data_IF_548747481190
#
_entry.id   IF_548747481190
#
_cell.length_a   1.000
_cell.length_b   1.000
_cell.length_c   1.000
_cell.angle_alpha   90.00
_cell.angle_beta   90.00
_cell.angle_gamma   90.00
#
_symmetry.space_group_name_H-M   'P 1'
#
loop_
_entity.id
_entity.type
_entity.pdbx_description
1 polymer ?
#
# COMPACT_ATOMS: atom_id res chain seq x y z
N UNK A 1 16.39 2.79 0.47
CA UNK A 1 16.31 4.33 0.61
C UNK A 1 14.79 4.73 1.56
N UNK A 2 15.04 5.93 1.77
CA UNK A 2 13.68 6.53 2.81
C UNK A 2 12.13 6.17 1.86
N UNK A 3 12.60 6.41 0.23
CA UNK A 3 10.88 6.33 -0.29
C UNK A 3 11.27 4.48 -0.83
N UNK A 4 11.83 3.78 -0.54
CA UNK A 4 11.61 2.34 -0.18
C UNK A 4 10.83 1.96 0.86
N UNK A 5 11.61 2.62 2.07
CA UNK A 5 10.47 2.44 3.61
C UNK A 5 8.59 2.96 3.13
N UNK A 6 9.14 4.24 3.01
CA UNK A 6 7.62 4.71 2.84
C UNK A 6 6.50 3.75 1.52
N UNK A 7 7.02 3.64 0.72
CA UNK A 7 6.34 2.73 -0.22
C UNK A 7 5.64 1.14 0.50
N UNK A 8 6.95 0.47 1.21
CA UNK A 8 6.79 -0.67 1.93
C UNK A 8 6.15 -0.85 3.06
N UNK A 9 5.85 0.69 3.90
CA UNK A 9 5.15 0.93 4.95
C UNK A 9 3.64 0.78 4.50
N UNK A 10 3.53 2.03 3.30
CA UNK A 10 2.26 1.63 2.40
C UNK A 10 1.27 1.31 2.07
N UNK A 11 2.45 0.23 1.92
CA UNK A 11 2.00 -1.53 0.72
C UNK A 11 1.72 -2.06 1.81
N UNK A 12 2.26 -2.43 3.12
CA UNK A 12 1.61 -3.18 4.06
C UNK A 12 0.58 -2.50 4.71
N UNK A 13 0.55 -1.29 4.75
CA UNK A 13 -1.11 -0.67 5.67
C UNK A 13 -2.10 -0.82 4.69
N UNK A 14 -1.90 -1.12 3.41
CA UNK A 14 -3.29 -1.04 2.43
C UNK A 14 -3.41 -2.77 2.37
N UNK A 15 -2.36 -3.59 2.67
CA UNK A 15 -2.47 -5.27 2.49
C UNK A 15 -2.75 -5.72 3.60
N UNK A 16 -2.42 -5.06 4.67
CA UNK A 16 -3.87 -5.21 5.94
C UNK A 16 -5.03 -4.83 5.86
N UNK A 17 -5.05 -3.38 5.29
CA UNK A 17 -6.76 -3.15 5.35
C UNK A 17 -7.18 -3.95 4.50
N UNK A 18 -7.06 -4.55 3.26
CA UNK A 18 -7.33 -5.71 2.22
C UNK A 18 -7.44 -6.57 2.90
N UNK A 19 -6.38 -7.28 3.77
CA UNK A 19 -6.98 -8.64 4.41
C UNK A 19 -8.44 -7.89 5.28
N UNK A 20 -8.26 -7.11 6.02
CA UNK A 20 -9.71 -6.97 6.96
C UNK A 20 -11.19 -6.85 5.99
N UNK A 21 -10.83 -6.20 5.10
CA UNK A 21 -12.04 -6.13 4.14
C UNK A 21 -12.66 -7.70 3.70
N UNK A 22 -11.40 -8.55 3.50
CA UNK A 22 -11.90 -10.00 3.03
C UNK A 22 -12.13 -10.54 4.30
N UNK A 23 -11.76 -10.47 5.46
CA UNK A 23 -11.92 -11.66 6.35
C UNK A 23 -13.16 -10.53 7.25
N UNK A 24 -13.38 -9.60 7.53
CA UNK A 24 -14.57 -8.84 8.71
C UNK A 24 -15.17 -8.09 7.65
N UNK A 25 -15.02 -7.64 6.14
CA UNK A 25 -15.43 -6.47 5.72
C UNK A 25 -15.77 -5.62 6.53
N UNK A 26 -14.06 -5.26 7.06
CA UNK A 26 -13.68 -4.06 7.33
C UNK A 26 -12.65 -3.00 7.08
N UNK A 27 -13.14 -1.75 6.16
CA UNK A 27 -11.87 -1.13 5.58
C UNK A 27 -11.64 -0.11 6.69
N UNK A 28 -11.02 0.23 6.65
CA UNK A 28 -10.20 0.95 7.98
C UNK A 28 -9.74 2.11 7.56
N UNK A 29 -9.47 2.36 6.21
CA UNK A 29 -9.28 3.57 5.41
C UNK A 29 -10.90 4.02 5.22
N UNK A 30 -11.68 3.92 4.72
CA UNK A 30 -12.67 4.04 5.11
C UNK A 30 -13.11 4.61 6.35
N UNK A 31 -13.10 3.66 7.53
CA UNK A 31 -13.84 4.26 8.83
C UNK A 31 -12.50 5.50 9.13
N UNK A 32 -11.56 5.38 8.91
CA UNK A 32 -10.51 6.52 10.10
C UNK A 32 -10.46 7.63 9.10
N UNK A 33 -10.84 7.96 7.88
CA UNK A 33 -10.47 9.31 6.79
C UNK A 33 -11.86 9.54 6.90
N UNK A 34 -12.15 10.97 6.65
CA UNK A 34 -12.79 11.59 7.23
C UNK A 34 -13.87 11.89 6.17
N UNK A 35 -13.72 11.62 4.65
CA UNK A 35 -14.52 11.75 3.38
C UNK A 35 -14.06 10.37 2.41
N UNK A 36 -15.24 10.18 1.48
CA UNK A 36 -14.65 8.91 0.62
C UNK A 36 -13.59 9.37 -0.34
N UNK A 37 -13.46 10.73 -0.94
CA UNK A 37 -12.23 11.54 -1.49
C UNK A 37 -11.06 11.68 -0.80
N UNK A 38 -11.14 11.48 0.53
CA UNK A 38 -9.56 10.88 1.19
C UNK A 38 -9.22 9.35 1.48
N UNK A 39 -10.38 8.64 1.11
CA UNK A 39 -10.24 7.65 1.01
C UNK A 39 -9.37 6.94 0.03
N UNK A 40 -10.43 7.45 -0.93
CA UNK A 40 -9.65 6.91 -2.38
C UNK A 40 -8.10 7.66 -2.84
N UNK A 41 -8.36 8.62 -2.07
CA UNK A 41 -6.72 9.19 -2.38
C UNK A 41 -5.66 8.45 -1.53
N UNK A 42 -5.97 7.87 -0.75
CA UNK A 42 -5.24 6.50 0.16
C UNK A 42 -4.92 5.53 -0.47
N UNK A 43 -6.25 4.83 -1.03
CA UNK A 43 -6.11 3.95 -2.40
C UNK A 43 -5.19 3.98 -3.43
N UNK A 44 -4.94 5.57 -4.07
CA UNK A 44 -4.07 5.69 -5.08
C UNK A 44 -2.88 5.78 -4.85
N UNK A 45 -2.71 6.56 -3.06
CA UNK A 45 -1.49 6.28 -2.84
C UNK A 45 -0.34 4.88 -2.85
N UNK A 46 -1.57 4.03 -1.85
CA UNK A 46 -0.81 2.79 -1.90
C UNK A 46 -0.79 2.07 -2.97
N UNK A 47 -2.00 2.28 -4.20
CA UNK A 47 -1.10 1.74 -5.89
C UNK A 47 0.06 1.84 -6.19
N UNK A 48 0.00 3.25 -5.87
CA UNK A 48 1.47 4.06 -6.53
C UNK A 48 2.76 3.06 -5.40
N UNK A 49 2.60 3.33 -4.27
CA UNK A 49 3.55 2.53 -3.46
C UNK A 49 3.94 1.03 -3.81
N UNK A 50 2.78 0.41 -4.78
CA UNK A 50 2.72 -0.88 -5.09
C UNK A 50 3.35 -1.06 -6.29
N UNK A 51 3.34 0.21 -7.44
CA UNK A 51 3.65 -0.21 -8.78
C UNK A 51 5.44 0.34 -7.99
N UNK A 52 5.77 1.50 -7.19
CA UNK A 52 7.13 1.34 -6.60
C UNK A 52 8.25 0.22 -6.26
N UNK A 53 7.11 -0.89 -5.81
CA UNK A 53 7.32 -1.84 -4.54
C UNK A 53 7.93 -3.20 -6.01
N UNK A 54 7.32 -2.86 -7.57
CA UNK A 54 7.40 -4.31 -8.28
C UNK A 54 8.87 -3.50 -8.88
N UNK A 55 9.01 -2.11 -8.97
CA UNK A 55 10.22 -1.86 -9.38
C UNK A 55 11.24 -2.30 -8.69
N UNK A 56 10.96 -2.17 -7.15
CA UNK A 56 12.19 -2.62 -6.33
C UNK A 56 12.15 -3.98 -6.36
N UNK A 57 11.47 -5.13 -6.65
CA UNK A 57 11.61 -6.51 -6.50
C UNK A 57 12.15 -6.53 -7.98
N UNK A 58 11.97 -6.26 -8.94
CA UNK A 58 12.89 -6.23 -10.06
C UNK A 58 14.48 -5.92 -9.81
N UNK A 59 14.44 -4.89 -9.18
CA UNK A 59 15.99 -4.76 -9.01
C UNK A 59 16.34 -5.41 -7.38
N UNK A 60 16.38 -6.00 -6.57
CA UNK A 60 16.75 -6.62 -5.97
C UNK A 60 16.89 -8.38 -6.76
N UNK A 61 16.12 -8.59 -7.60
CA UNK A 61 16.24 -9.72 -8.47
C UNK A 61 17.89 -9.91 -9.07
N UNK A 62 17.93 -8.55 -9.83
CA UNK A 62 18.75 -8.30 -10.63
C UNK A 62 20.44 -8.38 -9.68
N UNK A 63 20.31 -7.64 -8.62
CA UNK A 63 21.46 -7.82 -7.68
C UNK A 63 21.93 -9.34 -7.07
N UNK A 64 20.75 -10.08 -6.79
CA UNK A 64 20.80 -11.12 -5.93
C UNK A 64 21.30 -12.35 -7.38
N UNK A 65 21.26 -11.87 -8.60
CA UNK A 65 21.94 -12.79 -9.87
C UNK A 65 23.55 -12.23 -9.80
#
# INVERSE_FOLDING_TARGET
>A
GPLDWIALIALVAGGVNCGLIAAVNLDVFARVLPSATAARVAYGLVGLAALHCVVLLFRLGAEND
#
